data_IF_577197229196
#
_entry.id   IF_577197229196
#
_cell.length_a   1.000
_cell.length_b   1.000
_cell.length_c   1.000
_cell.angle_alpha   90.00
_cell.angle_beta   90.00
_cell.angle_gamma   90.00
#
_symmetry.space_group_name_H-M   'P 1'
#
loop_
_entity.id
_entity.type
_entity.pdbx_description
1 polymer ?
#
# COMPACT_ATOMS: atom_id res chain seq x y z
N UNK A 1 -2.30 -9.50 21.38
CA UNK A 1 -1.55 -8.72 21.73
C UNK A 1 -0.43 -8.57 21.26
N UNK A 2 0.36 -9.14 21.20
CA UNK A 2 1.95 -10.18 20.61
C UNK A 2 2.00 -9.74 19.34
N UNK A 3 0.62 -10.17 18.84
CA UNK A 3 0.21 -10.55 17.33
C UNK A 3 0.77 -9.20 16.01
N UNK A 4 -0.45 -7.99 16.51
CA UNK A 4 -0.56 -7.03 16.00
C UNK A 4 1.01 -5.72 15.70
N UNK A 5 1.71 -6.04 17.28
CA UNK A 5 2.99 -5.50 17.05
C UNK A 5 4.06 -5.98 16.09
N UNK A 6 3.73 -7.25 16.43
CA UNK A 6 4.52 -8.61 15.32
C UNK A 6 4.26 -8.13 14.08
N UNK A 7 3.14 -7.64 13.76
CA UNK A 7 2.57 -7.64 12.27
C UNK A 7 2.69 -5.91 12.14
N UNK A 8 3.16 -5.05 12.67
CA UNK A 8 3.20 -3.90 12.51
C UNK A 8 4.77 -3.57 12.73
N UNK A 9 5.56 -4.43 12.50
CA UNK A 9 6.91 -4.99 12.73
C UNK A 9 7.49 -5.44 11.89
N UNK A 10 6.43 -6.64 11.21
CA UNK A 10 7.03 -7.22 9.96
C UNK A 10 6.18 -5.73 8.79
N UNK A 11 5.42 -5.13 8.51
CA UNK A 11 4.83 -4.39 7.42
C UNK A 11 6.33 -3.10 7.37
N UNK A 12 6.60 -2.50 8.47
CA UNK A 12 7.34 -1.65 8.61
C UNK A 12 8.65 -2.16 7.87
N UNK A 13 9.10 -3.66 8.34
CA UNK A 13 10.05 -4.01 7.72
C UNK A 13 10.39 -4.21 6.35
N UNK A 14 9.19 -4.63 6.11
CA UNK A 14 9.06 -5.48 4.76
C UNK A 14 8.74 -4.27 3.67
N UNK A 15 8.24 -3.22 4.08
CA UNK A 15 7.62 -1.87 3.23
C UNK A 15 9.01 -0.59 2.91
N UNK A 16 9.14 -0.59 4.26
CA UNK A 16 10.09 0.74 4.25
C UNK A 16 11.65 0.12 4.04
N UNK A 17 12.47 -0.67 4.19
CA UNK A 17 13.38 -1.04 4.05
C UNK A 17 13.48 -1.69 2.24
N UNK A 18 12.45 -2.14 1.87
CA UNK A 18 12.34 -2.57 0.48
C UNK A 18 12.37 -1.50 -0.18
N UNK A 19 11.55 -0.43 0.15
CA UNK A 19 11.68 0.62 -0.66
C UNK A 19 12.29 1.44 -1.08
N UNK A 20 13.38 1.16 0.42
CA UNK A 20 14.65 2.14 0.33
C UNK A 20 15.55 1.24 -0.38
N UNK A 21 15.93 0.26 -0.07
CA UNK A 21 16.51 -1.00 -1.23
C UNK A 21 16.42 -0.69 -2.66
N UNK A 22 15.21 -0.12 -3.16
CA UNK A 22 14.75 -0.25 -4.24
C UNK A 22 15.16 1.38 -4.68
N UNK A 23 15.20 2.49 -3.72
CA UNK A 23 15.62 3.60 -4.43
C UNK A 23 16.90 3.19 -4.40
N UNK A 24 17.64 3.18 -3.80
CA UNK A 24 19.33 3.05 -3.83
C UNK A 24 19.56 2.08 -4.67
N UNK A 25 19.03 1.35 -5.33
CA UNK A 25 19.38 0.64 -6.42
C UNK A 25 19.38 0.95 -7.65
N UNK A 26 17.88 2.00 -7.92
CA UNK A 26 17.70 2.79 -8.49
C UNK A 26 18.73 3.68 -9.01
N UNK A 27 19.42 4.63 -7.93
CA UNK A 27 20.41 5.32 -7.95
C UNK A 27 21.70 4.96 -8.81
N UNK A 28 21.56 3.13 -8.58
CA UNK A 28 22.84 2.48 -8.77
C UNK A 28 23.24 2.41 -10.52
N UNK A 29 21.83 2.07 -10.87
CA UNK A 29 21.81 0.86 -12.09
C UNK A 29 22.25 1.81 -13.35
N UNK A 30 21.73 3.68 -12.99
CA UNK A 30 22.55 3.87 -14.38
C UNK A 30 23.93 4.24 -14.43
N UNK A 31 24.81 3.43 -13.71
CA UNK A 31 26.20 3.32 -13.55
C UNK A 31 26.45 1.89 -14.12
N UNK A 32 25.95 1.00 -14.69
CA UNK A 32 25.96 0.05 -15.57
C UNK A 32 26.32 -1.22 -14.56
N UNK A 33 25.47 -1.59 -13.05
CA UNK A 33 25.30 -2.60 -12.47
C UNK A 33 23.89 -3.16 -12.73
N UNK A 34 23.93 -4.22 -12.89
CA UNK A 34 22.66 -5.34 -13.39
C UNK A 34 22.73 -6.09 -11.69
N UNK A 35 21.44 -6.60 -11.46
CA UNK A 35 21.55 -7.80 -10.20
C UNK A 35 22.39 -8.94 -10.61
N UNK A 36 22.96 -9.24 -11.62
CA UNK A 36 24.18 -9.98 -11.58
C UNK A 36 25.80 -9.64 -11.48
N UNK A 37 26.00 -8.84 -11.11
CA UNK A 37 27.29 -8.20 -10.45
C UNK A 37 27.32 -8.13 -8.64
N UNK A 38 27.40 -9.29 -8.56
CA UNK A 38 28.31 -9.26 -7.02
C UNK A 38 29.85 -9.19 -7.17
N UNK A 39 29.81 -8.00 -7.73
CA UNK A 39 31.29 -7.12 -7.70
C UNK A 39 30.78 -5.86 -6.93
N UNK A 40 32.30 -5.71 -6.54
CA UNK A 40 32.37 -4.56 -5.68
C UNK A 40 32.12 -3.16 -6.11
N UNK A 41 31.47 -2.12 -4.76
CA UNK A 41 30.70 -0.91 -4.88
C UNK A 41 31.70 -0.72 -6.03
N UNK A 42 30.86 0.10 -7.50
CA UNK A 42 32.10 0.99 -8.00
C UNK A 42 32.34 2.33 -7.50
N UNK A 43 33.20 3.05 -7.81
CA UNK A 43 33.40 4.43 -7.12
C UNK A 43 32.52 5.49 -7.67
N UNK A 44 32.14 5.23 -9.22
CA UNK A 44 31.03 5.99 -9.52
C UNK A 44 29.96 5.60 -9.25
N UNK A 45 28.96 4.51 -8.53
CA UNK A 45 28.23 4.35 -7.61
C UNK A 45 27.98 4.85 -6.82
N UNK A 46 28.48 4.84 -6.13
CA UNK A 46 29.34 5.65 -4.70
C UNK A 46 29.16 7.19 -4.63
N UNK A 47 29.76 7.42 -6.47
CA UNK A 47 29.75 9.21 -6.55
C UNK A 47 28.17 9.40 -6.39
N UNK A 48 27.69 8.62 -7.55
CA UNK A 48 26.17 9.03 -7.68
C UNK A 48 25.08 8.70 -6.48
N UNK A 49 25.36 8.03 -5.76
CA UNK A 49 24.43 7.88 -4.38
C UNK A 49 25.02 9.14 -3.71
N UNK A 50 26.05 9.57 -3.56
CA UNK A 50 26.35 10.75 -2.70
C UNK A 50 26.04 12.01 -3.31
N UNK A 51 25.72 12.00 -4.83
CA UNK A 51 25.32 13.48 -5.23
C UNK A 51 24.07 13.94 -5.41
N UNK A 52 23.52 12.11 -5.07
CA UNK A 52 21.91 12.38 -5.03
C UNK A 52 21.37 12.43 -3.65
N UNK A 53 22.17 12.02 -2.43
CA UNK A 53 21.83 12.34 -1.25
C UNK A 53 21.95 13.96 -0.88
N UNK A 54 22.50 14.56 -1.88
CA UNK A 54 22.94 16.38 -1.51
C UNK A 54 22.01 17.15 -2.31
N UNK A 55 21.08 16.64 -3.26
CA UNK A 55 20.14 16.79 -4.33
C UNK A 55 19.07 17.27 -2.95
N UNK A 56 18.26 18.62 -3.03
CA UNK A 56 16.45 18.39 -2.08
C UNK A 56 16.16 17.08 -2.23
N UNK A 57 15.23 16.76 -3.13
CA UNK A 57 14.82 15.38 -3.46
C UNK A 57 15.36 14.30 -2.97
N UNK A 58 16.49 13.81 -2.40
CA UNK A 58 17.33 12.91 -2.48
C UNK A 58 17.89 12.60 -0.31
N UNK A 59 17.86 14.17 -0.33
CA UNK A 59 18.13 14.73 1.18
C UNK A 59 16.91 14.51 1.66
N UNK A 60 15.55 14.79 0.88
CA UNK A 60 14.45 14.96 1.99
C UNK A 60 13.85 13.70 1.63
N UNK A 61 14.26 12.32 1.49
CA UNK A 61 14.07 10.74 0.59
C UNK A 61 14.77 10.18 2.01
N UNK A 62 16.28 10.87 2.12
CA UNK A 62 17.00 10.06 2.88
C UNK A 62 16.29 10.26 4.47
N UNK A 63 15.80 12.02 4.98
CA UNK A 63 14.94 12.21 5.72
C UNK A 63 14.01 11.60 6.37
N UNK A 64 13.38 10.83 5.42
CA UNK A 64 12.05 10.23 5.57
C UNK A 64 12.18 8.74 6.46
N UNK A 65 13.31 8.27 5.10
CA UNK A 65 13.81 7.02 5.59
C UNK A 65 14.69 6.64 7.03
N UNK A 66 15.65 8.09 7.27
CA UNK A 66 16.20 7.48 8.64
C UNK A 66 14.98 8.24 9.73
N UNK A 67 13.86 8.47 9.22
CA UNK A 67 12.53 8.73 10.03
C UNK A 67 11.95 7.56 10.21
N UNK A 68 11.69 6.58 8.99
CA UNK A 68 11.40 5.23 9.35
C UNK A 68 12.13 4.34 10.36
N UNK A 69 13.27 4.41 10.06
CA UNK A 69 14.17 3.87 11.03
C UNK A 69 14.04 4.04 12.13
N UNK A 70 13.65 5.67 12.44
CA UNK A 70 13.84 5.98 14.17
C UNK A 70 12.57 5.54 14.84
N UNK A 71 11.35 5.12 13.92
CA UNK A 71 10.32 4.74 14.30
C UNK A 71 10.16 2.99 14.72
N UNK A 72 11.17 2.72 14.25
CA UNK A 72 11.29 1.17 14.82
C UNK A 72 11.13 0.56 15.90
N UNK A 73 12.58 1.57 17.14
CA UNK A 73 12.30 1.59 18.38
C UNK A 73 11.12 2.03 19.39
N UNK A 74 9.98 3.02 18.54
CA UNK A 74 8.24 3.18 18.69
C UNK A 74 7.79 2.28 18.67
N UNK A 75 7.87 1.36 17.95
CA UNK A 75 6.80 -0.23 18.27
C UNK A 75 7.28 -1.14 19.44
N UNK A 76 8.55 -1.14 19.89
CA UNK A 76 8.92 -1.39 20.73
C UNK A 76 8.99 -0.91 22.19
N UNK A 77 8.58 0.54 22.10
CA UNK A 77 8.52 0.73 23.10
C UNK A 77 6.52 1.17 23.84
N UNK A 78 6.20 -0.12 23.26
CA UNK A 78 4.54 -0.42 23.16
C UNK A 78 4.17 -0.92 24.65
N UNK A 79 3.33 -0.07 25.64
CA UNK A 79 2.78 -0.54 26.99
C UNK A 79 1.65 -2.01 26.91
N UNK A 80 1.44 -2.26 26.08
CA UNK A 80 0.74 -3.17 26.14
C UNK A 80 -1.16 -2.82 25.40
N UNK A 81 -1.18 -1.33 25.64
CA UNK A 81 -2.43 -0.99 24.85
C UNK A 81 -2.47 -0.57 23.70
N UNK A 82 -4.32 -1.12 23.44
CA UNK A 82 -4.39 -1.31 21.76
C UNK A 82 -4.44 -0.29 21.06
N UNK A 83 -3.62 -0.33 20.16
CA UNK A 83 -3.48 0.54 18.86
C UNK A 83 -4.38 1.32 18.33
N UNK A 84 -4.51 2.70 17.98
CA UNK A 84 -5.85 3.19 17.37
C UNK A 84 -6.04 3.27 16.01
N UNK A 85 -7.12 3.96 15.35
CA UNK A 85 -7.14 3.86 13.80
C UNK A 85 -7.04 5.46 13.80
N UNK A 86 -6.51 5.80 12.63
CA UNK A 86 -6.16 6.43 11.80
C UNK A 86 -7.03 7.90 10.76
N UNK A 87 -6.76 9.03 11.11
CA UNK A 87 -6.93 9.58 9.84
C UNK A 87 -7.44 8.97 8.78
N UNK A 88 -8.30 9.06 7.75
CA UNK A 88 -8.01 8.49 6.14
C UNK A 88 -7.31 9.79 6.05
N UNK A 89 -7.64 10.92 5.53
CA UNK A 89 -7.39 11.92 5.23
C UNK A 89 -6.15 12.33 5.17
N UNK A 90 -5.00 12.11 6.01
CA UNK A 90 -3.90 12.51 5.96
C UNK A 90 -3.28 11.51 4.81
N UNK A 91 -4.04 10.06 4.93
CA UNK A 91 -2.93 9.47 3.93
C UNK A 91 -3.34 8.91 2.41
N UNK A 92 -5.14 9.61 2.37
CA UNK A 92 -5.83 9.10 1.44
C UNK A 92 -5.24 10.39 0.01
N UNK A 93 -4.83 11.56 0.27
CA UNK A 93 -4.13 13.23 0.10
C UNK A 93 -3.16 12.87 -1.20
N UNK A 94 -2.27 11.82 0.09
CA UNK A 94 -0.70 11.56 -0.85
C UNK A 94 -1.02 10.74 -1.40
N UNK A 95 -1.99 9.62 -1.63
CA UNK A 95 -2.19 8.54 -2.53
C UNK A 95 -3.22 9.33 -3.39
N UNK A 96 -3.93 9.55 -3.63
CA UNK A 96 -4.88 10.49 -4.67
C UNK A 96 -3.54 11.53 -5.38
N UNK A 97 -2.45 12.51 -5.12
CA UNK A 97 -1.61 13.20 -5.86
C UNK A 97 -0.71 12.28 -6.62
N UNK A 98 -0.15 11.29 -5.82
CA UNK A 98 0.58 9.47 -5.99
C UNK A 98 -0.73 9.46 -7.35
N UNK A 99 -1.27 9.18 -7.53
CA UNK A 99 -2.22 8.08 -8.66
C UNK A 99 -2.60 9.23 -9.64
N UNK A 100 -2.62 10.70 -9.13
CA UNK A 100 -2.43 11.70 -10.52
C UNK A 100 -1.15 11.82 -11.41
N UNK A 101 -0.18 12.11 -10.08
CA UNK A 101 1.24 12.41 -11.07
C UNK A 101 1.69 10.83 -11.97
N UNK A 102 1.45 9.61 -11.11
CA UNK A 102 2.27 8.70 -11.62
C UNK A 102 1.32 8.08 -12.86
N UNK A 103 -0.13 7.74 -12.60
CA UNK A 103 -0.72 7.60 -13.66
C UNK A 103 -1.37 8.52 -14.95
N UNK A 104 -2.31 9.59 -14.20
CA UNK A 104 -3.01 10.21 -15.09
C UNK A 104 -2.61 11.24 -15.47
N UNK A 105 -1.23 11.92 -14.78
CA UNK A 105 -0.16 13.34 -15.27
C UNK A 105 1.05 13.16 -16.34
N UNK A 106 1.69 11.55 -16.58
CA UNK A 106 2.07 11.26 -17.38
C UNK A 106 1.24 11.04 -18.67
N UNK A 107 1.08 11.84 -19.40
CA UNK A 107 0.36 12.19 -20.87
C UNK A 107 1.40 11.59 -21.68
N UNK A 108 0.91 9.97 -21.97
CA UNK A 108 1.71 8.96 -22.91
C UNK A 108 2.93 9.00 -23.42
N UNK A 109 4.16 9.38 -23.16
CA UNK A 109 5.18 9.67 -23.88
C UNK A 109 5.84 8.73 -23.45
N UNK A 110 6.22 7.52 -24.87
CA UNK A 110 6.94 6.71 -24.90
C UNK A 110 6.73 5.10 -24.23
N UNK A 111 6.68 4.18 -24.74
CA UNK A 111 6.86 2.89 -23.93
C UNK A 111 8.15 3.23 -22.83
N UNK A 112 7.81 3.47 -21.60
CA UNK A 112 9.06 3.37 -20.43
C UNK A 112 8.86 1.86 -19.72
N UNK A 113 10.35 1.42 -19.59
CA UNK A 113 9.98 0.26 -19.16
C UNK A 113 9.41 0.08 -18.03
N UNK A 114 9.01 -0.48 -16.65
CA UNK A 114 8.34 -0.56 -15.54
C UNK A 114 9.58 -0.18 -14.95
N UNK A 115 10.68 -0.77 -14.99
CA UNK A 115 12.04 -0.21 -14.12
C UNK A 115 12.20 1.31 -14.10
N UNK A 116 11.98 2.16 -15.20
CA UNK A 116 12.41 3.57 -15.36
C UNK A 116 11.02 3.94 -14.50
N UNK A 117 9.73 3.52 -15.18
CA UNK A 117 8.62 3.86 -14.14
C UNK A 117 8.88 4.10 -12.26
N UNK A 118 9.69 3.20 -12.02
CA UNK A 118 9.98 2.46 -10.93
C UNK A 118 11.15 3.45 -10.03
N UNK A 119 12.05 3.48 -10.95
CA UNK A 119 13.32 4.50 -10.73
C UNK A 119 12.88 6.20 -10.30
N UNK A 120 12.13 6.23 -11.31
CA UNK A 120 11.55 7.90 -11.62
C UNK A 120 10.45 7.79 -10.44
N UNK A 121 9.93 7.37 -9.72
CA UNK A 121 8.92 7.32 -8.37
C UNK A 121 10.06 7.38 -7.32
N UNK A 122 11.07 6.39 -6.57
CA UNK A 122 11.99 7.03 -5.75
C UNK A 122 12.30 8.09 -5.94
N UNK A 123 12.49 8.31 -6.76
CA UNK A 123 13.75 9.66 -6.66
C UNK A 123 12.62 11.00 -6.69
N UNK A 124 10.98 10.63 -6.55
CA UNK A 124 10.19 12.23 -6.88
C UNK A 124 9.98 12.04 -5.63
N UNK A 125 9.31 13.40 -4.97
CA UNK A 125 8.72 13.79 -3.43
C UNK A 125 7.38 13.11 -3.38
N UNK A 126 7.02 12.58 -4.13
CA UNK A 126 5.35 12.04 -4.16
C UNK A 126 5.70 10.85 -3.12
N UNK A 127 6.62 10.05 -3.53
CA UNK A 127 7.14 8.51 -3.06
C UNK A 127 7.54 8.94 -1.45
N UNK A 128 8.66 10.21 -1.44
CA UNK A 128 8.76 10.50 0.03
C UNK A 128 7.82 11.29 0.91
N UNK A 129 6.96 11.70 0.36
CA UNK A 129 5.13 12.21 0.77
C UNK A 129 4.51 11.23 1.45
N UNK A 130 4.45 10.40 0.73
CA UNK A 130 3.82 8.87 0.94
C UNK A 130 4.26 8.48 2.54
N UNK A 131 5.57 8.15 2.14
CA UNK A 131 6.44 7.82 3.09
C UNK A 131 6.75 8.12 4.46
N UNK A 132 6.21 9.34 4.48
CA UNK A 132 6.03 9.81 5.52
C UNK A 132 4.60 10.44 6.15
N UNK A 133 3.66 10.25 5.41
CA UNK A 133 2.60 10.24 5.77
C UNK A 133 2.06 8.84 6.57
N UNK A 134 2.56 7.91 6.03
CA UNK A 134 2.08 6.47 6.36
C UNK A 134 3.26 6.53 7.99
N UNK A 135 4.26 7.07 7.77
CA UNK A 135 5.15 6.83 9.68
C UNK A 135 4.06 7.76 10.24
N UNK A 136 3.89 9.39 10.18
CA UNK A 136 3.53 9.61 10.77
C UNK A 136 1.44 9.58 10.80
N UNK A 137 1.25 8.81 10.18
CA UNK A 137 -0.26 7.73 10.79
C UNK A 137 0.16 7.01 11.56
N UNK A 138 1.30 6.13 11.41
CA UNK A 138 1.56 5.10 12.55
C UNK A 138 2.13 5.40 13.59
N UNK A 139 2.76 6.77 13.75
CA UNK A 139 2.62 7.44 15.39
C UNK A 139 1.41 7.71 16.06
N UNK A 140 0.62 8.32 15.36
CA UNK A 140 -1.06 8.42 15.70
C UNK A 140 -1.48 7.47 15.99
N UNK A 141 -1.40 6.67 16.01
CA UNK A 141 -1.72 5.08 15.96
C UNK A 141 -1.42 4.55 17.56
N UNK A 142 -0.28 4.79 17.71
CA UNK A 142 0.35 4.35 18.92
C UNK A 142 0.01 4.99 20.48
N UNK A 143 -0.68 4.24 21.17
CA UNK A 143 -1.34 4.74 22.56
C UNK A 143 0.11 6.03 23.17
N UNK A 144 -0.35 7.05 23.41
CA UNK A 144 0.52 7.94 24.56
C UNK A 144 -0.32 7.85 25.71
N UNK A 145 0.80 7.08 26.33
CA UNK A 145 0.43 6.81 28.26
C UNK A 145 0.64 8.38 29.15
N UNK A 146 0.46 9.21 28.38
CA UNK A 146 0.33 10.89 29.22
C UNK A 146 -0.93 10.85 29.13
N UNK A 147 -1.84 12.12 30.17
CA UNK A 147 -2.90 12.06 30.46
C UNK A 147 -3.17 13.75 29.24
N UNK A 148 -2.81 13.79 28.58
CA UNK A 148 -2.50 14.76 27.28
C UNK A 148 -4.16 14.67 26.98
N UNK A 149 -4.52 16.26 26.80
CA UNK A 149 -6.21 16.51 26.62
C UNK A 149 -6.09 15.85 25.52
N UNK A 150 -7.32 15.27 25.66
CA UNK A 150 -8.56 14.95 24.40
C UNK A 150 -7.90 15.71 23.16
N UNK A 151 -7.50 15.24 22.24
CA UNK A 151 -7.40 16.54 20.91
C UNK A 151 -8.60 16.69 20.31
N UNK A 152 -9.11 17.55 20.22
CA UNK A 152 -10.47 17.64 19.37
C UNK A 152 -10.18 17.70 18.27
N UNK A 153 -10.22 16.33 17.91
CA UNK A 153 -10.36 15.72 16.47
C UNK A 153 -11.61 15.84 16.28
N UNK A 154 -12.00 16.03 15.14
CA UNK A 154 -13.33 15.85 14.67
C UNK A 154 -14.16 14.91 14.80
N UNK A 155 -15.12 14.93 15.35
CA UNK A 155 -16.10 13.57 15.94
C UNK A 155 -16.76 12.95 14.40
N UNK A 156 -16.73 13.54 13.59
CA UNK A 156 -17.05 13.13 12.06
C UNK A 156 -15.59 12.78 11.28
N UNK A 157 -14.07 12.90 11.50
CA UNK A 157 -13.22 12.11 10.74
C UNK A 157 -12.94 10.87 10.74
N UNK A 158 -13.07 10.41 9.49
CA UNK A 158 -13.47 8.84 9.19
C UNK A 158 -12.17 8.53 9.92
N UNK A 159 -11.68 6.89 10.20
CA UNK A 159 -10.98 6.32 10.55
C UNK A 159 -10.68 5.13 10.07
N UNK A 160 -9.30 4.36 10.12
CA UNK A 160 -9.27 2.77 9.65
C UNK A 160 -7.75 2.31 10.48
N UNK A 161 -7.80 0.86 10.23
CA UNK A 161 -6.68 0.39 10.60
C UNK A 161 -5.47 1.14 10.07
N UNK A 162 -4.17 1.22 10.77
CA UNK A 162 -3.11 1.80 9.88
C UNK A 162 -3.06 0.68 9.00
N UNK A 163 -2.83 -0.96 9.73
CA UNK A 163 -2.35 -2.03 8.85
C UNK A 163 -2.94 -2.07 7.73
N UNK A 164 -4.76 -2.44 7.67
CA UNK A 164 -5.17 -2.83 6.81
C UNK A 164 -5.08 -1.38 5.17
N UNK A 165 -4.95 -0.16 5.92
CA UNK A 165 -4.61 0.92 4.73
C UNK A 165 -3.26 0.34 4.11
N UNK A 166 -2.35 0.58 4.84
CA UNK A 166 -1.05 0.29 4.30
C UNK A 166 -0.80 -0.92 3.16
N UNK A 167 -1.58 -1.82 3.98
CA UNK A 167 -1.36 -3.06 2.85
C UNK A 167 -2.52 -2.63 1.77
N UNK A 168 -3.69 -1.81 1.65
CA UNK A 168 -3.77 -2.27 0.76
C UNK A 168 -3.25 -0.91 -0.53
N UNK A 169 -2.62 -0.14 -0.08
CA UNK A 169 -1.80 1.14 -0.71
C UNK A 169 -0.78 0.28 -1.43
N UNK A 170 0.45 -0.40 -0.79
CA UNK A 170 1.07 -1.22 -1.27
C UNK A 170 0.34 -2.25 -2.80
N UNK A 171 -0.59 -2.82 -2.11
CA UNK A 171 -0.99 -4.00 -3.43
C UNK A 171 -1.53 -2.81 -4.60
N UNK A 172 -2.13 -1.50 -4.64
CA UNK A 172 -2.64 -1.09 -5.24
C UNK A 172 -1.62 -0.16 -6.11
N UNK A 173 -0.24 0.23 -5.29
CA UNK A 173 1.22 1.01 -6.10
C UNK A 173 1.56 -0.87 -6.47
N UNK A 174 1.82 -1.71 -6.34
CA UNK A 174 1.84 -2.72 -7.15
C UNK A 174 1.23 -2.96 -8.57
N UNK A 175 -0.14 -3.07 -8.01
CA UNK A 175 -1.22 -3.33 -9.50
C UNK A 175 -1.62 -2.66 -9.96
N UNK A 176 -1.81 -1.41 -10.14
CA UNK A 176 -2.52 -0.39 -10.38
C UNK A 176 -1.48 0.91 -10.79
N UNK A 177 -0.53 1.18 -10.13
CA UNK A 177 0.29 2.02 -10.17
C UNK A 177 1.79 1.90 -11.00
N UNK A 178 2.01 0.18 -10.77
CA UNK A 178 2.69 -0.39 -11.06
C UNK A 178 4.53 0.04 -10.62
N UNK A 179 4.36 0.93 -9.20
CA UNK A 179 5.70 1.10 -8.58
C UNK A 179 6.51 0.22 -7.25
N UNK A 180 5.55 -0.49 -7.36
CA UNK A 180 5.71 -1.46 -5.70
C UNK A 180 5.81 -2.72 -6.66
N UNK A 181 7.37 -3.34 -6.96
CA UNK A 181 7.58 -4.81 -7.23
C UNK A 181 8.35 -5.52 -6.95
N UNK A 182 8.91 -6.33 -7.11
CA UNK A 182 7.90 -7.45 -6.67
C UNK A 182 7.84 -7.63 -5.36
N UNK A 183 6.70 -8.30 -4.49
CA UNK A 183 6.68 -9.13 -3.27
C UNK A 183 7.58 -10.21 -3.22
N UNK A 184 8.29 -10.75 -2.19
CA UNK A 184 8.70 -12.31 -2.07
C UNK A 184 7.54 -13.13 -1.87
N UNK A 185 7.38 -13.97 -2.53
CA UNK A 185 6.33 -14.77 -2.42
C UNK A 185 5.69 -15.22 -0.62
N UNK A 186 6.95 -15.24 0.03
CA UNK A 186 6.61 -15.83 1.17
C UNK A 186 5.94 -14.44 1.95
N UNK A 187 6.37 -13.00 1.75
CA UNK A 187 6.37 -12.12 2.09
C UNK A 187 5.11 -11.06 1.64
N UNK A 188 4.56 -11.96 0.06
CA UNK A 188 3.35 -11.51 -0.06
C UNK A 188 2.37 -12.46 0.52
N UNK A 189 2.34 -13.71 0.75
CA UNK A 189 1.37 -14.58 1.35
C UNK A 189 1.20 -14.23 2.83
N UNK A 190 2.51 -13.60 3.66
CA UNK A 190 2.29 -13.33 5.02
C UNK A 190 1.41 -11.73 4.77
N UNK A 191 1.52 -11.24 4.08
CA UNK A 191 0.89 -9.64 4.34
C UNK A 191 -0.24 -9.89 4.02
N UNK A 192 -1.05 -10.67 2.95
CA UNK A 192 -2.32 -10.82 2.79
C UNK A 192 -3.12 -11.77 3.66
N UNK A 193 -2.37 -12.53 4.64
CA UNK A 193 -2.61 -13.21 6.03
C UNK A 193 -3.10 -11.85 7.29
N UNK A 194 -2.09 -11.06 7.09
CA UNK A 194 -2.37 -10.11 8.12
C UNK A 194 -3.73 -9.07 7.53
N UNK A 195 -3.70 -8.86 6.13
CA UNK A 195 -4.62 -8.34 5.75
C UNK A 195 -6.14 -9.00 5.58
N UNK A 196 -6.02 -10.09 5.96
CA UNK A 196 -7.23 -11.12 6.08
C UNK A 196 -8.32 -10.93 7.58
N UNK A 197 -6.95 -10.70 8.16
CA UNK A 197 -7.07 -10.90 9.98
C UNK A 197 -7.77 -9.00 9.82
N UNK A 198 -7.18 -7.73 9.85
CA UNK A 198 -7.17 -6.78 9.84
C UNK A 198 -8.72 -6.47 8.88
N UNK A 199 -9.20 -6.77 8.08
CA UNK A 199 -10.21 -6.68 7.52
C UNK A 199 -11.22 -7.19 7.95
N UNK A 200 -11.30 -8.46 8.43
CA UNK A 200 -12.34 -9.07 9.65
C UNK A 200 -12.63 -8.34 10.92
N UNK A 201 -11.51 -8.18 11.08
CA UNK A 201 -11.86 -6.90 12.45
C UNK A 201 -12.23 -5.69 12.63
N UNK A 202 -12.19 -5.33 10.79
CA UNK A 202 -12.67 -3.92 10.67
C UNK A 202 -14.56 -3.84 10.62
N UNK A 203 -14.51 -5.06 9.74
CA UNK A 203 -16.33 -5.57 9.49
C UNK A 203 -16.81 -5.73 10.90
N UNK A 204 -16.33 -5.60 11.70
CA UNK A 204 -16.82 -5.99 13.26
C UNK A 204 -17.19 -4.64 14.02
N UNK A 205 -16.68 -3.54 13.44
CA UNK A 205 -16.87 -2.10 14.22
C UNK A 205 -18.20 -1.46 14.12
N UNK A 206 -18.84 -0.95 14.49
CA UNK A 206 -20.00 -0.11 14.56
C UNK A 206 -20.17 0.93 12.97
N UNK A 207 -18.74 1.35 13.22
CA UNK A 207 -18.68 2.33 12.06
C UNK A 207 -18.15 1.78 11.01
N UNK A 208 -18.24 0.51 10.65
CA UNK A 208 -17.88 -0.43 9.66
C UNK A 208 -18.60 0.47 8.22
N UNK A 209 -20.09 0.24 8.32
CA UNK A 209 -21.13 1.07 7.24
C UNK A 209 -20.47 2.26 6.52
N UNK A 210 -19.73 3.42 7.28
CA UNK A 210 -19.43 4.72 6.86
C UNK A 210 -18.34 4.22 6.25
N UNK A 211 -17.36 3.19 6.74
CA UNK A 211 -15.77 2.96 5.83
C UNK A 211 -16.83 1.78 4.76
N UNK A 212 -17.54 1.66 4.17
CA UNK A 212 -17.86 1.05 2.86
C UNK A 212 -17.29 1.01 1.66
N UNK A 213 -17.03 2.30 1.39
CA UNK A 213 -15.88 2.65 -0.05
C UNK A 213 -14.74 2.19 0.20
N UNK A 214 -14.14 2.14 1.18
CA UNK A 214 -12.74 1.78 1.68
C UNK A 214 -12.50 0.68 1.73
N UNK A 215 -13.52 -0.14 2.68
CA UNK A 215 -13.27 -1.41 3.01
C UNK A 215 -13.57 -2.25 1.85
N UNK A 216 -14.83 -2.03 0.33
CA UNK A 216 -14.26 -2.48 -0.76
C UNK A 216 -13.42 -1.86 -1.56
N UNK A 217 -12.83 -0.98 -1.51
CA UNK A 217 -11.65 -0.56 -2.01
C UNK A 217 -10.55 -1.54 -1.37
N UNK A 218 -10.31 -1.24 0.07
CA UNK A 218 -9.05 -2.87 0.29
C UNK A 218 -9.38 -4.41 -0.13
N UNK A 219 -10.58 -4.61 -0.13
CA UNK A 219 -11.06 -5.72 -0.47
C UNK A 219 -10.94 -6.45 -2.06
N UNK A 220 -11.22 -5.08 -2.77
CA UNK A 220 -11.22 -5.39 -4.48
C UNK A 220 -9.91 -5.20 -4.62
N UNK A 221 -9.00 -4.32 -3.95
CA UNK A 221 -7.51 -4.39 -4.65
C UNK A 221 -7.15 -5.69 -4.23
N UNK A 222 -7.24 -6.28 -3.15
CA UNK A 222 -6.45 -7.54 -2.40
C UNK A 222 -7.47 -8.89 -3.74
N UNK A 223 -8.35 -8.68 -4.14
CA UNK A 223 -8.56 -9.44 -5.17
C UNK A 223 -7.87 -9.44 -6.42
N UNK A 224 -7.81 -7.92 -6.81
CA UNK A 224 -7.00 -7.56 -8.19
C UNK A 224 -5.67 -8.06 -7.78
N UNK A 225 -5.08 -7.89 -7.02
CA UNK A 225 -3.81 -8.46 -6.84
C UNK A 225 -3.31 -10.13 -6.46
N UNK A 226 -4.45 -10.76 -6.17
CA UNK A 226 -4.61 -12.10 -5.86
C UNK A 226 -4.60 -13.27 -7.24
N UNK A 227 -5.67 -12.23 -8.16
CA UNK A 227 -5.33 -12.91 -9.74
C UNK A 227 -4.18 -12.77 -9.98
N UNK A 228 -3.62 -11.72 -10.15
CA UNK A 228 -1.98 -11.38 -10.75
C UNK A 228 -1.23 -12.79 -10.52
N UNK A 229 -0.82 -12.76 -9.13
CA UNK A 229 -0.44 -13.68 -8.23
C UNK A 229 -0.60 -15.33 -8.54
N UNK A 230 -1.71 -15.25 -8.51
CA UNK A 230 -2.38 -16.73 -9.31
C UNK A 230 -1.84 -17.08 -10.16
N UNK A 231 -1.89 -16.53 -11.42
CA UNK A 231 -1.10 -16.44 -12.66
C UNK A 231 0.31 -16.72 -12.84
N UNK A 232 1.19 -16.21 -11.28
CA UNK A 232 2.81 -16.45 -11.25
C UNK A 232 2.34 -17.51 -10.43
N UNK A 233 1.63 -18.56 -10.03
CA UNK A 233 1.83 -19.92 -9.36
C UNK A 233 2.51 -19.58 -7.75
N UNK A 234 1.92 -18.20 -7.22
CA UNK A 234 2.41 -18.34 -5.61
C UNK A 234 1.48 -18.52 -5.37
N UNK A 235 -0.03 -18.74 -5.52
CA UNK A 235 -0.84 -19.27 -4.65
C UNK A 235 -0.61 -20.53 -4.16
N UNK A 236 -0.41 -21.81 -5.25
CA UNK A 236 -0.68 -23.07 -5.22
C UNK A 236 -0.68 -23.68 -3.75
N UNK A 237 -0.37 -23.06 -2.52
CA UNK A 237 -0.35 -23.39 -0.99
C UNK A 237 -1.12 -23.09 -0.46
N UNK A 238 -1.97 -21.74 -0.98
CA UNK A 238 -3.33 -21.21 -0.02
C UNK A 238 -4.20 -21.12 -1.20
N UNK A 239 -5.15 -21.89 -1.55
CA UNK A 239 -6.40 -22.17 -2.77
C UNK A 239 -7.33 -21.11 -1.71
N UNK A 240 -7.38 -20.98 -0.84
CA UNK A 240 -8.95 -20.57 0.38
C UNK A 240 -8.80 -18.93 0.57
N UNK A 241 -7.41 -18.39 0.65
CA UNK A 241 -7.43 -17.12 0.50
C UNK A 241 -8.10 -16.07 -0.62
N UNK A 242 -7.96 -16.38 -1.40
CA UNK A 242 -8.60 -15.69 -2.72
C UNK A 242 -10.30 -16.13 -2.71
N UNK A 243 -10.59 -16.92 -2.07
CA UNK A 243 -12.29 -16.95 -1.47
C UNK A 243 -12.93 -16.14 -0.69
N UNK A 244 -11.64 -15.72 0.34
CA UNK A 244 -12.01 -14.63 1.57
C UNK A 244 -11.78 -13.50 0.82
N UNK A 245 -11.33 -12.93 -0.01
CA UNK A 245 -11.18 -11.52 -0.47
C UNK A 245 -12.34 -11.52 -1.18
N UNK A 246 -12.82 -12.49 -2.22
CA UNK A 246 -14.28 -12.38 -3.17
C UNK A 246 -15.40 -12.22 -2.30
N UNK A 247 -15.43 -12.84 -1.30
CA UNK A 247 -16.49 -12.85 -0.57
C UNK A 247 -16.61 -11.94 0.37
N UNK A 248 -15.93 -11.54 1.16
CA UNK A 248 -15.48 -9.71 1.64
C UNK A 248 -16.30 -8.49 0.29
N UNK A 249 -15.29 -8.66 -0.93
CA UNK A 249 -15.65 -7.91 -1.59
C UNK A 249 -16.89 -7.58 -2.05
N UNK A 250 -17.69 -9.00 -2.29
CA UNK A 250 -18.77 -9.10 -2.47
C UNK A 250 -19.73 -8.68 -1.88
N UNK A 251 -19.96 -8.88 -0.65
CA UNK A 251 -20.60 -8.04 0.72
C UNK A 251 -20.39 -7.00 0.98
N UNK A 252 -19.31 -6.14 0.34
CA UNK A 252 -19.11 -4.47 0.82
C UNK A 252 -19.97 -4.33 -0.75
N UNK A 253 -20.02 -5.14 -1.49
CA UNK A 253 -20.83 -4.63 -2.62
C UNK A 253 -22.54 -4.59 -2.77
N UNK A 254 -22.92 -5.16 -1.83
CA UNK A 254 -24.04 -5.32 -1.87
C UNK A 254 -24.29 -4.39 -0.62
N UNK A 255 -23.58 -4.11 0.20
CA UNK A 255 -23.71 -2.67 1.38
C UNK A 255 -23.86 -1.30 0.79
N UNK A 256 -23.02 -1.22 -0.67
CA UNK A 256 -22.80 -0.12 -1.39
C UNK A 256 -23.91 -0.02 -2.77
N UNK A 257 -24.55 -1.24 -2.81
CA UNK A 257 -25.46 -1.23 -3.91
C UNK A 257 -25.29 -1.44 -5.28
N UNK A 258 -24.06 -1.90 -5.45
CA UNK A 258 -23.03 -2.14 -6.68
C UNK A 258 -23.72 -2.94 -7.78
N UNK A 259 -24.11 -2.28 -8.48
CA UNK A 259 -24.24 -3.55 -9.86
C UNK A 259 -23.86 -3.15 -11.06
N UNK A 260 -23.05 -2.37 -11.51
CA UNK A 260 -22.14 -2.10 -12.80
C UNK A 260 -21.07 -1.88 -12.59
N UNK A 261 -19.87 -1.73 -13.38
CA UNK A 261 -18.67 -1.69 -13.41
C UNK A 261 -18.35 -0.29 -13.11
N UNK A 262 -19.48 0.74 -13.66
CA UNK A 262 -19.46 2.16 -13.50
C UNK A 262 -19.73 2.44 -11.80
N UNK A 263 -20.84 1.98 -11.20
CA UNK A 263 -20.33 2.03 -10.08
C UNK A 263 -19.27 2.03 -8.95
N UNK A 264 -18.55 0.39 -9.90
CA UNK A 264 -17.52 -0.21 -9.01
C UNK A 264 -16.58 1.27 -9.15
N UNK A 265 -16.26 1.88 -10.77
CA UNK A 265 -15.25 2.90 -10.73
C UNK A 265 -15.62 4.03 -9.84
N UNK A 266 -16.73 4.60 -9.63
CA UNK A 266 -17.28 5.49 -8.89
C UNK A 266 -16.41 5.60 -7.37
N UNK A 267 -16.91 4.49 -6.90
CA UNK A 267 -16.37 3.93 -5.47
C UNK A 267 -15.13 4.13 -5.76
N UNK A 268 -14.09 3.67 -6.54
CA UNK A 268 -12.66 3.38 -6.72
C UNK A 268 -12.40 5.00 -6.42
N UNK A 269 -12.79 5.60 -7.33
CA UNK A 269 -12.22 7.29 -7.31
C UNK A 269 -12.49 7.78 -5.83
N UNK A 270 -13.86 7.23 -5.60
CA UNK A 270 -13.89 8.45 -3.89
C UNK A 270 -12.90 7.97 -3.24
N UNK A 271 -11.93 6.74 -3.19
CA UNK A 271 -10.21 6.69 -2.61
C UNK A 271 -9.18 6.95 -2.90
N UNK A 272 -8.52 6.29 -4.12
CA UNK A 272 -7.95 6.48 -4.85
C UNK A 272 -8.18 5.62 -6.23
N UNK A 273 -8.19 6.34 -7.41
CA UNK A 273 -8.20 5.50 -8.94
C UNK A 273 -8.05 6.48 -10.05
N UNK A 274 -7.11 5.74 -10.94
CA UNK A 274 -6.87 6.64 -11.88
C UNK A 274 -8.02 6.99 -12.90
N UNK A 275 -7.59 7.68 -13.51
CA UNK A 275 -9.20 8.65 -14.67
C UNK A 275 -9.23 7.14 -15.75
N UNK A 276 -8.27 7.25 -16.20
CA UNK A 276 -7.75 6.31 -17.96
C UNK A 276 -7.15 5.43 -17.42
N UNK A 277 -8.11 4.15 -16.67
CA UNK A 277 -7.06 3.58 -16.05
C UNK A 277 -7.01 2.36 -17.50
N UNK A 278 -5.64 2.40 -18.25
CA UNK A 278 -5.42 1.31 -19.71
C UNK A 278 -5.63 -0.04 -19.22
N UNK A 279 -5.63 -1.19 -18.31
CA UNK A 279 -5.59 -1.96 -17.91
C UNK A 279 -7.39 -2.27 -17.67
N UNK A 280 -8.56 -1.68 -17.70
CA UNK A 280 -9.82 -1.68 -17.25
C UNK A 280 -10.28 -2.84 -17.57
N UNK A 281 -10.10 -3.82 -18.59
CA UNK A 281 -10.35 -5.00 -18.54
C UNK A 281 -9.88 -5.80 -18.35
N UNK A 282 -9.02 -5.64 -17.70
CA UNK A 282 -8.28 -6.51 -16.28
C UNK A 282 -9.00 -6.71 -15.15
N UNK A 283 -9.55 -5.33 -14.58
CA UNK A 283 -9.82 -4.90 -13.22
C UNK A 283 -11.38 -5.42 -13.59
N UNK A 284 -12.26 -5.00 -14.67
CA UNK A 284 -13.69 -4.99 -14.67
C UNK A 284 -13.52 -7.42 -14.63
N UNK A 285 -12.67 -7.93 -15.23
CA UNK A 285 -12.20 -9.33 -14.70
C UNK A 285 -12.46 -9.54 -13.72
N UNK A 286 -11.45 -9.18 -12.82
CA UNK A 286 -11.73 -9.28 -11.41
C UNK A 286 -13.15 -8.85 -10.76
N UNK A 287 -13.63 -8.19 -11.13
CA UNK A 287 -14.94 -7.59 -10.46
C UNK A 287 -16.42 -8.82 -10.95
N UNK A 288 -16.14 -9.23 -12.33
CA UNK A 288 -16.76 -10.26 -12.67
C UNK A 288 -16.89 -11.33 -11.52
N UNK A 289 -15.42 -11.48 -11.70
CA UNK A 289 -15.12 -12.96 -10.67
C UNK A 289 -15.60 -12.73 -9.38
N UNK A 290 -15.52 -11.91 -8.73
CA UNK A 290 -16.57 -11.16 -7.18
C UNK A 290 -18.05 -11.64 -7.39
N UNK A 291 -18.50 -11.07 -8.30
CA UNK A 291 -19.96 -11.42 -8.74
C UNK A 291 -19.80 -12.81 -9.23
N UNK A 292 -19.31 -13.36 -9.65
CA UNK A 292 -19.50 -14.75 -9.52
C UNK A 292 -19.41 -16.08 -8.04
N UNK A 293 -19.28 -15.40 -7.15
CA UNK A 293 -19.30 -15.96 -5.65
C UNK A 293 -20.22 -15.98 -5.54
N UNK A 294 -21.89 -15.39 -5.82
CA UNK A 294 -23.10 -15.89 -5.73
C UNK A 294 -23.31 -17.30 -6.05
N UNK A 295 -22.57 -17.28 -7.26
CA UNK A 295 -23.18 -18.83 -7.88
C UNK A 295 -22.57 -20.15 -7.29
N UNK A 296 -21.42 -20.13 -5.98
CA UNK A 296 -21.06 -20.93 -5.25
C UNK A 296 -21.01 -21.46 -3.63
N UNK A 297 -22.06 -20.46 -3.28
CA UNK A 297 -22.35 -20.22 -1.89
C UNK A 297 -24.22 -20.23 -2.11
N UNK A 298 -25.25 -20.55 -2.94
CA UNK A 298 -25.95 -20.75 -2.99
C UNK A 298 -26.18 -22.18 -3.58
#
# INVERSE_FOLDING_TARGET
MDQELSDRYFLITSTFMHGIRTALDGTRRPAGLTDTTTGSVSPDGIRRMNNWHITDRGHYFHSVALKAIREFPVTFNYSGEIFQDIPLARVLSGLRILTRNFYDGYSKPLPRSARQTQDDFWQSETSAMLYDGLIEAHKQSVPKNHKSQASTGDENEQKASWVGLLIAIELYLEQVVVLWRPFTRDNYLYTMRIFQRDLSYALHKPDAPQLANLLFWESFIAVISLKMHEKQGDLAKDLGIISYFKGFAWEQSQVLGLKTWKDVKAVLMRIAWPYDFTDDDYVKGAWEVVMEYKAVVN
#
